data_IF_290560034850
#
_entry.id   IF_290560034850
#
_cell.length_a   1.000
_cell.length_b   1.000
_cell.length_c   1.000
_cell.angle_alpha   90.00
_cell.angle_beta   90.00
_cell.angle_gamma   90.00
#
_symmetry.space_group_name_H-M   'P 1'
#
loop_
_entity.id
_entity.type
_entity.pdbx_description
1 polymer ?
#
# COMPACT_ATOMS: atom_id res chain seq x y z
N UNK A 1 -10.54 -11.80 5.10
CA UNK A 1 -9.53 -10.74 4.40
C UNK A 1 -9.51 -11.20 2.85
N UNK A 2 -9.55 -10.01 1.96
CA UNK A 2 -9.19 -10.22 0.79
C UNK A 2 -7.58 -9.95 0.11
N UNK A 3 -7.53 -10.39 -0.59
CA UNK A 3 -6.27 -10.69 -1.29
C UNK A 3 -5.81 -9.93 -2.61
N UNK A 4 -5.38 -8.65 -2.78
CA UNK A 4 -5.79 -8.45 -4.49
C UNK A 4 -4.20 -9.02 -4.64
N UNK A 5 -4.65 -9.84 -5.78
CA UNK A 5 -3.19 -10.26 -6.56
C UNK A 5 -3.06 -9.74 -7.65
N UNK A 6 -2.07 -8.95 -8.00
CA UNK A 6 -1.85 -7.98 -9.14
C UNK A 6 -1.12 -8.71 -10.20
N UNK A 7 -1.63 -8.63 -11.82
CA UNK A 7 -1.36 -9.41 -12.58
C UNK A 7 -0.14 -8.96 -12.85
N UNK A 8 1.21 -9.38 -13.49
CA UNK A 8 1.94 -9.20 -13.87
C UNK A 8 2.16 -8.05 -14.98
N UNK A 9 3.11 -7.12 -15.67
CA UNK A 9 2.28 -6.09 -16.54
C UNK A 9 3.95 -6.57 -17.44
N UNK A 10 3.95 -6.18 -18.58
CA UNK A 10 4.48 -6.54 -19.83
C UNK A 10 5.40 -5.46 -20.44
N UNK A 11 5.48 -4.01 -19.82
CA UNK A 11 5.95 -2.88 -19.43
C UNK A 11 5.92 -2.65 -18.27
N UNK A 12 6.82 -2.22 -17.29
CA UNK A 12 7.60 -1.62 -15.68
C UNK A 12 6.57 -0.74 -15.53
N UNK A 13 6.22 0.00 -16.13
CA UNK A 13 5.02 0.96 -15.45
C UNK A 13 3.74 0.83 -15.55
N UNK A 14 3.33 0.99 -14.19
CA UNK A 14 1.32 0.87 -13.89
C UNK A 14 1.04 2.16 -13.52
N UNK A 15 -0.73 2.40 -14.13
CA UNK A 15 -1.49 3.55 -13.27
C UNK A 15 -1.86 3.01 -12.75
N UNK A 16 -1.78 3.67 -11.29
CA UNK A 16 -2.31 4.07 -9.78
C UNK A 16 -3.15 4.77 -9.90
N UNK A 17 -5.21 4.71 -9.23
CA UNK A 17 -5.64 5.54 -8.89
C UNK A 17 -5.81 5.27 -7.63
N UNK A 18 -5.48 6.37 -6.81
CA UNK A 18 -6.14 6.94 -5.12
C UNK A 18 -7.27 7.95 -5.27
N UNK A 19 -7.35 7.91 -3.75
CA UNK A 19 -8.34 9.02 -3.12
C UNK A 19 -7.20 10.58 -3.07
N UNK A 20 -7.20 11.60 -2.88
CA UNK A 20 -6.87 12.18 -2.15
C UNK A 20 -7.31 12.68 -0.46
N UNK A 21 -6.96 13.62 0.08
CA UNK A 21 -7.56 13.46 1.38
C UNK A 21 -8.99 14.89 1.38
N UNK A 22 -9.41 15.46 -0.15
CA UNK A 22 -10.58 16.03 -0.57
C UNK A 22 -11.65 14.43 -0.97
N UNK A 23 -11.43 13.87 -1.16
CA UNK A 23 -11.70 12.63 -1.71
C UNK A 23 -11.59 12.92 -3.12
N UNK A 24 -10.94 13.61 -3.65
CA UNK A 24 -10.84 13.80 -5.28
C UNK A 24 -9.81 11.99 -5.86
N UNK A 25 -10.42 11.42 -7.14
CA UNK A 25 -9.61 10.48 -7.38
C UNK A 25 -8.47 11.09 -8.52
N UNK A 26 -7.02 10.53 -7.59
CA UNK A 26 -6.04 10.75 -8.39
C UNK A 26 -5.11 9.54 -8.99
N UNK A 27 -4.46 10.14 -9.87
CA UNK A 27 -3.62 9.15 -10.65
C UNK A 27 -1.95 9.10 -10.86
N UNK A 28 -1.35 8.30 -10.42
CA UNK A 28 0.06 8.28 -10.33
C UNK A 28 0.86 7.06 -11.67
N UNK A 29 1.90 7.16 -11.82
CA UNK A 29 2.21 6.13 -12.82
C UNK A 29 3.69 5.43 -11.55
N UNK A 30 3.19 4.04 -11.41
CA UNK A 30 3.82 3.82 -10.58
C UNK A 30 5.05 2.58 -11.05
N UNK A 31 6.31 2.13 -11.03
CA UNK A 31 6.77 1.32 -12.14
C UNK A 31 7.19 0.08 -10.82
N UNK A 32 6.94 -1.17 -11.57
CA UNK A 32 7.01 -2.87 -11.24
C UNK A 32 8.06 -3.33 -12.21
N UNK A 33 9.23 -2.76 -11.94
CA UNK A 33 10.57 -3.41 -12.26
C UNK A 33 11.38 -4.26 -11.15
N UNK A 34 11.91 -5.33 -12.05
CA UNK A 34 13.00 -5.91 -10.69
C UNK A 34 14.37 -5.67 -10.63
N UNK A 35 14.48 -4.52 -11.27
CA UNK A 35 15.79 -3.77 -10.61
C UNK A 35 15.40 -2.59 -10.09
N UNK A 36 14.36 -2.09 -9.50
CA UNK A 36 13.98 -1.22 -8.63
C UNK A 36 13.45 -1.95 -7.51
N UNK A 37 12.91 -3.11 -7.54
CA UNK A 37 11.74 -3.74 -6.35
C UNK A 37 12.24 -5.32 -6.89
N UNK A 38 13.62 -5.55 -6.20
CA UNK A 38 13.67 -7.32 -6.08
C UNK A 38 12.70 -8.36 -5.78
N UNK A 39 12.68 -9.64 -6.04
CA UNK A 39 12.27 -10.37 -4.82
C UNK A 39 12.78 -10.27 -3.46
N UNK A 40 11.74 -10.50 -2.48
CA UNK A 40 11.67 -10.32 -0.97
C UNK A 40 12.26 -9.35 -0.84
N UNK A 41 12.03 -7.97 -1.20
CA UNK A 41 11.76 -6.49 -0.76
C UNK A 41 10.38 -6.34 -0.76
N UNK A 42 10.45 -5.28 0.12
CA UNK A 42 9.17 -4.47 0.57
C UNK A 42 9.40 -2.97 0.00
N UNK A 43 8.35 -2.67 -0.92
CA UNK A 43 8.19 -1.24 -1.68
C UNK A 43 6.65 -0.64 -0.46
N UNK A 44 7.11 0.40 0.04
CA UNK A 44 6.28 1.13 0.59
C UNK A 44 6.57 2.67 -0.20
N UNK A 45 4.96 3.08 -0.50
CA UNK A 45 4.47 3.99 -1.32
C UNK A 45 3.26 4.85 -0.46
N UNK A 46 3.80 5.97 0.01
CA UNK A 46 3.45 7.00 0.69
C UNK A 46 2.60 7.95 -0.19
N UNK A 47 1.30 7.76 -0.35
CA UNK A 47 0.41 8.84 -1.31
C UNK A 47 -0.28 9.79 -0.50
N UNK A 48 -0.36 10.15 1.20
CA UNK A 48 -0.86 10.70 1.06
C UNK A 48 -0.23 12.70 1.53
N UNK A 49 -0.71 13.22 1.75
CA UNK A 49 -0.17 15.16 1.43
C UNK A 49 0.77 14.96 2.62
N UNK A 50 1.06 14.49 3.30
CA UNK A 50 2.22 14.23 4.64
C UNK A 50 3.42 12.96 5.06
N UNK A 51 3.98 13.75 5.55
CA UNK A 51 5.00 12.43 5.84
C UNK A 51 4.52 11.06 6.61
N UNK A 52 5.14 9.88 6.57
CA UNK A 52 5.04 9.00 7.39
C UNK A 52 6.06 8.12 7.99
N UNK A 53 6.28 7.92 9.28
CA UNK A 53 7.23 7.18 9.73
C UNK A 53 6.49 5.81 9.48
N UNK A 54 7.48 4.99 8.98
CA UNK A 54 7.18 3.70 8.62
C UNK A 54 8.23 2.33 9.67
N UNK A 55 7.52 1.50 9.96
CA UNK A 55 8.33 1.08 10.72
C UNK A 55 7.94 -1.05 10.00
N UNK A 56 9.42 -1.42 9.44
CA UNK A 56 8.72 -2.33 9.09
C UNK A 56 10.06 -3.37 9.60
N UNK A 57 9.74 -4.64 10.55
CA UNK A 57 10.26 -5.28 11.49
C UNK A 57 10.93 -3.92 12.06
N UNK A 58 12.54 -4.40 12.04
CA UNK A 58 13.52 -3.59 13.18
C UNK A 58 13.52 -2.20 11.86
N UNK A 59 13.57 -2.18 10.72
CA UNK A 59 13.57 -0.78 9.66
C UNK A 59 12.77 -0.08 9.78
N UNK A 60 13.31 0.95 10.49
CA UNK A 60 12.35 2.37 10.36
C UNK A 60 13.23 3.44 9.26
N UNK A 61 12.08 3.87 8.76
CA UNK A 61 12.02 4.87 7.58
C UNK A 61 11.15 6.27 7.84
N UNK A 62 11.50 7.32 7.43
CA UNK A 62 10.27 7.89 6.80
C UNK A 62 9.97 8.41 5.36
N UNK A 63 8.86 8.74 4.90
CA UNK A 63 9.23 8.63 3.59
C UNK A 63 7.77 9.68 3.40
N UNK A 64 8.83 10.90 3.18
CA UNK A 64 7.74 12.05 2.77
C UNK A 64 6.33 11.94 1.66
N UNK A 65 5.95 12.94 1.41
CA UNK A 65 5.06 13.17 1.02
C UNK A 65 4.66 12.49 -0.88
N UNK A 66 4.19 11.34 -1.33
CA UNK A 66 4.07 11.20 -2.48
C UNK A 66 5.47 10.43 -2.93
N UNK A 67 6.27 10.00 -1.54
CA UNK A 67 7.70 9.62 -2.07
C UNK A 67 7.46 8.03 -1.77
N UNK A 68 8.38 6.92 -1.84
CA UNK A 68 8.62 5.40 -2.07
C UNK A 68 9.78 5.40 -1.73
N UNK A 69 9.98 3.77 -0.93
CA UNK A 69 11.14 3.26 -0.32
C UNK A 69 10.76 2.12 -0.73
N UNK A 70 12.40 1.13 -0.90
CA UNK A 70 12.16 -0.40 -0.62
C UNK A 70 12.79 -0.28 0.49
N UNK A 71 12.50 -1.53 1.25
CA UNK A 71 12.98 -2.25 1.98
C UNK A 71 13.05 -3.47 2.31
N UNK A 72 14.72 -3.63 2.89
CA UNK A 72 15.04 -5.46 2.62
C UNK A 72 13.73 -6.35 3.67
N UNK A 73 13.81 -7.15 3.00
CA UNK A 73 13.27 -8.52 4.24
C UNK A 73 14.26 -9.50 4.51
N UNK A 74 14.49 -9.47 5.98
CA UNK A 74 15.57 -10.30 6.23
C UNK A 74 15.52 -11.83 6.14
N UNK A 75 13.86 -12.39 6.09
CA UNK A 75 13.47 -13.95 5.54
C UNK A 75 12.85 -14.13 4.78
N UNK A 76 12.52 -14.01 3.25
CA UNK A 76 11.31 -14.43 2.54
C UNK A 76 10.12 -15.38 3.34
N UNK A 77 10.69 -16.53 4.52
CA UNK A 77 10.67 -17.04 5.81
C UNK A 77 10.02 -16.43 6.57
N UNK A 78 8.47 -16.08 7.03
CA UNK A 78 8.31 -15.34 8.30
C UNK A 78 7.20 -14.21 7.54
N UNK A 79 6.31 -14.13 9.11
CA UNK A 79 5.56 -12.66 9.11
C UNK A 79 6.28 -11.83 9.44
N UNK A 80 6.45 -10.74 9.30
CA UNK A 80 7.01 -9.57 9.43
C UNK A 80 6.17 -8.45 9.32
N UNK A 81 6.31 -7.86 10.76
CA UNK A 81 5.71 -6.37 11.40
C UNK A 81 5.78 -5.57 10.49
N UNK A 82 4.55 -4.87 10.22
CA UNK A 82 4.00 -3.43 9.44
C UNK A 82 3.35 -2.34 10.32
N UNK A 83 4.11 -1.07 10.07
CA UNK A 83 3.14 -0.25 10.91
C UNK A 83 3.76 1.36 10.17
N UNK A 84 2.62 2.14 10.15
CA UNK A 84 3.15 3.34 10.09
C UNK A 84 2.42 4.77 10.59
N UNK A 85 3.07 5.72 11.40
CA UNK A 85 2.53 6.81 12.13
C UNK A 85 2.44 7.82 10.98
N UNK A 86 1.97 8.69 11.02
CA UNK A 86 1.47 10.16 10.91
C UNK A 86 2.48 11.20 11.44
N UNK A 87 3.67 11.69 10.57
CA UNK A 87 4.23 12.87 11.17
C UNK A 87 3.56 13.73 11.98
N UNK A 88 2.99 13.60 13.21
CA UNK A 88 2.21 14.87 13.81
C UNK A 88 3.18 15.07 15.24
N UNK A 89 4.15 16.10 15.39
CA UNK A 89 4.22 16.47 16.66
C UNK A 89 3.98 15.88 18.18
N UNK A 90 3.86 15.02 18.99
CA UNK A 90 2.68 14.66 19.83
C UNK A 90 1.64 13.32 19.98
N UNK A 91 1.51 13.09 18.61
CA UNK A 91 0.44 11.89 18.24
C UNK A 91 1.10 11.00 18.28
N UNK A 92 0.16 9.74 18.98
CA UNK A 92 0.51 8.50 18.51
C UNK A 92 0.43 8.43 17.47
N UNK A 93 1.48 6.78 17.13
CA UNK A 93 1.45 7.12 15.44
C UNK A 93 0.18 6.13 15.43
N UNK A 94 -0.29 6.27 14.31
CA UNK A 94 -1.37 5.35 13.80
C UNK A 94 -1.14 4.01 13.93
N UNK A 95 -1.83 3.05 14.34
CA UNK A 95 -1.22 1.28 13.91
C UNK A 95 -1.57 0.84 13.07
N UNK A 96 -1.24 0.60 11.80
CA UNK A 96 -2.42 0.08 10.67
C UNK A 96 -2.46 -0.81 11.14
N UNK A 97 -3.47 -1.64 10.44
CA UNK A 97 -4.56 -2.86 10.66
C UNK A 97 -3.40 -4.34 10.27
N UNK A 98 -2.70 -3.67 9.80
CA UNK A 98 -1.89 -4.51 8.56
C UNK A 98 -0.66 -5.08 9.88
N UNK A 99 -0.95 -5.69 10.60
CA UNK A 99 -0.01 -5.82 11.56
C UNK A 99 0.98 -7.17 11.04
N UNK A 100 0.44 -8.13 10.18
CA UNK A 100 1.22 -9.13 9.89
C UNK A 100 1.61 -9.39 8.14
N UNK A 101 2.36 -9.45 8.03
CA UNK A 101 2.80 -9.40 6.14
C UNK A 101 3.95 -10.75 6.06
N UNK A 102 3.46 -11.65 5.19
CA UNK A 102 4.55 -12.40 4.65
C UNK A 102 4.00 -12.69 3.19
N UNK A 103 5.20 -13.11 2.78
CA UNK A 103 5.68 -13.86 1.50
C UNK A 103 5.17 -15.08 1.54
N UNK A 104 4.66 -15.43 0.38
CA UNK A 104 3.73 -16.58 0.29
C UNK A 104 4.54 -17.76 -0.86
N UNK A 105 4.91 -17.56 -1.40
CA UNK A 105 6.09 -17.80 -2.79
C UNK A 105 7.62 -17.13 -2.76
N UNK A 106 8.54 -18.31 -3.14
CA UNK A 106 9.34 -17.30 -4.04
C UNK A 106 9.25 -16.75 -4.84
N UNK A 107 10.40 -15.56 -5.15
CA UNK A 107 10.19 -14.56 -5.88
C UNK A 107 9.34 -13.94 -5.93
N UNK A 108 8.28 -13.26 -4.70
CA UNK A 108 7.47 -12.29 -4.60
C UNK A 108 8.15 -11.57 -4.32
N UNK A 109 7.78 -10.51 -4.69
CA UNK A 109 7.16 -8.79 -4.48
C UNK A 109 6.05 -8.64 -3.46
N UNK A 110 6.74 -7.36 -2.84
CA UNK A 110 5.39 -7.03 -1.98
C UNK A 110 5.61 -5.38 -1.86
N UNK A 111 4.01 -4.56 -2.62
CA UNK A 111 4.08 -3.07 -2.19
C UNK A 111 2.87 -3.37 -1.44
N UNK A 112 3.30 -2.28 -0.29
CA UNK A 112 2.79 -1.27 0.63
C UNK A 112 2.22 0.12 0.22
N UNK A 113 1.07 0.20 0.40
CA UNK A 113 0.62 1.54 -0.30
C UNK A 113 0.02 2.07 0.76
N UNK A 114 0.45 3.31 1.51
CA UNK A 114 -0.58 4.15 2.58
C UNK A 114 -0.84 5.25 1.80
N UNK A 115 -2.13 5.36 2.23
CA UNK A 115 -3.52 6.53 1.52
C UNK A 115 -4.37 6.46 2.05
N UNK A 116 -5.35 7.33 1.40
CA UNK A 116 -6.78 7.95 2.04
C UNK A 116 -7.85 7.02 1.51
N UNK A 117 -8.38 6.15 2.31
CA UNK A 117 -9.61 4.92 2.31
C UNK A 117 -10.99 5.49 2.82
N UNK A 118 -11.94 5.36 1.80
CA UNK A 118 -13.25 6.30 2.28
C UNK A 118 -13.38 5.59 3.63
N UNK A 119 -14.48 6.34 4.27
CA UNK A 119 -14.80 5.28 6.04
C UNK A 119 -16.33 6.31 5.97
N UNK A 120 -17.41 5.13 5.86
CA UNK A 120 -19.00 6.06 5.64
C UNK A 120 -19.02 5.64 7.47
N UNK A 121 -19.15 6.90 8.13
CA UNK A 121 -20.34 6.31 9.26
C UNK A 121 -21.64 7.13 8.89
N UNK A 122 -22.21 6.28 9.62
CA UNK A 122 -23.29 6.40 9.41
C UNK A 122 -24.17 7.12 10.97
N UNK A 123 -24.72 8.16 10.83
CA UNK A 123 -25.37 8.79 12.23
C UNK A 123 -26.70 8.44 12.33
N UNK A 124 -26.99 8.87 13.69
CA UNK A 124 -28.61 8.65 14.14
C UNK A 124 -29.84 9.92 13.41
N UNK A 125 -30.55 9.01 12.32
CA UNK A 125 -31.51 9.36 11.44
C UNK A 125 -30.91 9.07 10.02
N UNK A 126 -29.75 7.95 9.72
CA UNK A 126 -29.89 7.32 8.84
C UNK A 126 -29.05 8.46 7.54
N UNK A 127 -28.65 9.80 8.04
CA UNK A 127 -27.31 10.26 7.43
C UNK A 127 -26.26 9.60 7.12
N UNK A 128 -25.66 9.23 6.05
CA UNK A 128 -24.20 8.96 5.89
C UNK A 128 -23.34 9.76 5.74
N UNK A 129 -22.22 10.11 6.52
CA UNK A 129 -21.08 10.79 5.90
C UNK A 129 -19.86 10.21 5.29
N UNK A 130 -19.17 10.47 4.06
CA UNK A 130 -18.44 9.70 3.74
C UNK A 130 -16.99 10.89 4.01
N UNK A 131 -16.15 10.08 4.78
CA UNK A 131 -14.69 10.68 5.06
C UNK A 131 -13.29 9.57 4.50
N UNK A 132 -12.43 10.56 4.46
CA UNK A 132 -11.14 10.08 3.82
C UNK A 132 -10.31 9.87 5.02
N UNK A 133 -9.95 8.40 5.32
CA UNK A 133 -8.94 8.24 6.44
C UNK A 133 -7.85 7.54 5.94
N UNK A 134 -6.31 8.06 6.28
CA UNK A 134 -5.22 7.17 6.23
C UNK A 134 -5.24 5.60 6.59
N UNK A 135 -4.90 4.73 5.99
CA UNK A 135 -4.75 3.55 5.76
C UNK A 135 -3.49 2.99 4.80
N UNK A 136 -3.68 1.89 5.15
CA UNK A 136 -2.73 0.92 3.78
C UNK A 136 -2.67 -0.54 3.78
N UNK A 137 -2.91 -0.47 2.22
CA UNK A 137 -3.26 -1.79 1.69
C UNK A 137 -1.57 -2.33 0.87
N UNK A 138 -1.86 -3.33 0.92
CA UNK A 138 -0.64 -4.62 0.98
C UNK A 138 -1.08 -5.72 -0.71
N UNK A 139 -0.16 -5.59 -1.46
CA UNK A 139 -0.48 -5.94 -3.00
C UNK A 139 0.91 -6.93 -3.11
N UNK A 140 0.94 -8.38 -3.58
CA UNK A 140 1.68 -9.35 -4.28
C UNK A 140 1.92 -9.26 -5.83
N UNK A 141 3.46 -9.47 -6.03
CA UNK A 141 3.43 -9.66 -7.41
C UNK A 141 4.27 -10.79 -7.65
N UNK A 142 3.49 -12.31 -8.62
CA UNK A 142 4.76 -13.29 -8.83
C UNK A 142 5.38 -12.82 -9.92
N UNK A 143 6.90 -12.73 -9.62
CA UNK A 143 7.94 -12.44 -10.82
C UNK A 143 7.83 -13.55 -12.10
N UNK A 144 7.47 -14.59 -11.79
CA UNK A 144 7.38 -15.69 -12.69
C UNK A 144 5.94 -16.38 -13.19
N UNK A 145 5.02 -15.49 -12.99
CA UNK A 145 4.07 -15.71 -14.03
C UNK A 145 4.12 -14.06 -15.10
N UNK A 146 3.84 -14.35 -15.89
CA UNK A 146 3.55 -12.87 -17.07
C UNK A 146 2.35 -13.17 -17.87
N UNK A 147 1.29 -12.71 -17.47
CA UNK A 147 0.13 -12.70 -18.34
C UNK A 147 0.15 -11.80 -19.52
N UNK A 148 -0.24 -12.48 -20.50
CA UNK A 148 -0.36 -11.76 -21.80
C UNK A 148 -1.81 -10.74 -22.47
N UNK A 149 -1.90 -9.89 -21.01
CA UNK A 149 -2.98 -8.99 -20.71
C UNK A 149 -2.85 -7.43 -20.74
N UNK A 150 -3.44 -6.53 -20.85
CA UNK A 150 -3.00 -5.01 -20.83
C UNK A 150 -2.77 -4.34 -20.01
N UNK A 151 -2.09 -2.80 -19.76
CA UNK A 151 -1.81 -2.55 -18.89
C UNK A 151 -2.62 -2.50 -17.21
N UNK A 152 -2.48 -3.03 -16.55
CA UNK A 152 -3.03 -3.29 -15.00
C UNK A 152 -3.29 -2.01 -14.33
N UNK A 153 -3.78 -1.54 -14.16
CA UNK A 153 -4.62 -0.67 -13.32
C UNK A 153 -4.78 -0.77 -12.01
N UNK A 154 -4.20 0.21 -11.13
CA UNK A 154 -4.38 -0.06 -9.74
C UNK A 154 -5.60 0.23 -8.98
N UNK A 155 -6.75 0.54 -8.59
CA UNK A 155 -7.58 0.95 -7.91
C UNK A 155 -7.49 0.81 -6.56
N UNK A 156 -7.35 1.64 -5.56
CA UNK A 156 -7.50 1.16 -3.72
C UNK A 156 -8.99 1.05 -4.03
N UNK A 157 -9.43 0.16 -3.45
CA UNK A 157 -10.73 -0.52 -3.56
C UNK A 157 -11.48 0.29 -2.24
N UNK A 158 -13.15 0.78 -2.44
CA UNK A 158 -13.47 0.87 -1.20
C UNK A 158 -13.74 -0.37 -0.26
N UNK A 159 -13.23 0.01 0.96
CA UNK A 159 -13.75 -1.30 1.59
C UNK A 159 -14.94 -1.48 1.65
N UNK A 160 -15.39 -2.14 0.70
CA UNK A 160 -16.73 -2.69 1.54
C UNK A 160 -17.22 -3.90 2.01
N UNK A 161 -17.93 -2.93 3.03
CA UNK A 161 -18.17 -3.44 4.51
C UNK A 161 -18.45 -5.51 4.51
N UNK A 162 -18.09 -5.47 5.78
CA UNK A 162 -18.40 -6.82 6.51
C UNK A 162 -19.11 -5.77 7.27
#
# INVERSE_FOLDING_TARGET
MQTWVLPPGKDSIRKLYYYGSDGQVRQREFTTSVELHGPFHARVLNLLDQSVAVRFDEQKAMINAGQEITLKVASPEGSFGFQYGLEQAGTTPYISPLKKLSFRRPQQRLTVIVGYLPSTETGEGGTSKTTYVPNALRFYEDVDRLPSIPDPVVVMPHLARR
#
